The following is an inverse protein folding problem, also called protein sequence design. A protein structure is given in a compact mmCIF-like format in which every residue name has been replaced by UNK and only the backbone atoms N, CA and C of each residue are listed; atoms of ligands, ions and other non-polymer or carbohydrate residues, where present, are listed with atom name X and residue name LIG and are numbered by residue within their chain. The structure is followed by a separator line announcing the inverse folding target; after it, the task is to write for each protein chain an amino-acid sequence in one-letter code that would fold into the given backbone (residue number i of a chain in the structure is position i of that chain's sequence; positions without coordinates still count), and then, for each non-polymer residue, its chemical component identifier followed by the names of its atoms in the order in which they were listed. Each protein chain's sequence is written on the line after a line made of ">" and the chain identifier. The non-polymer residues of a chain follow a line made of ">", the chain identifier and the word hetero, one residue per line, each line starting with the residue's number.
data_IF_530891883764
#
_entry.id   IF_530891883764
#
_cell.length_a   1.000
_cell.length_b   1.000
_cell.length_c   1.000
_cell.angle_alpha   90.00
_cell.angle_beta   90.00
_cell.angle_gamma   90.00
#
_symmetry.space_group_name_H-M   'P 1'
#
loop_
_entity.id
_entity.type
_entity.pdbx_description
1 polymer ?
#
# COMPACT_ATOMS: atom_id res chain seq x y z
N UNK A 1 -7.77 -5.21 11.92
CA UNK A 1 -6.67 -5.72 12.14
C UNK A 1 -5.71 -4.68 13.24
N UNK A 2 -4.41 -5.47 14.10
CA UNK A 2 -3.98 -4.80 15.22
C UNK A 2 -2.53 -5.05 13.87
N UNK A 3 -1.40 -3.68 13.93
CA UNK A 3 -0.01 -4.05 13.08
C UNK A 3 1.13 -5.52 13.45
N UNK A 4 0.76 -5.70 14.72
CA UNK A 4 0.71 -7.04 15.07
C UNK A 4 0.44 -8.43 14.87
N UNK A 5 -0.87 -8.36 14.40
CA UNK A 5 -1.85 -9.22 14.18
C UNK A 5 -1.21 -9.76 12.30
N UNK A 6 -1.20 -8.15 11.70
CA UNK A 6 -1.00 -8.10 10.33
C UNK A 6 0.71 -8.94 10.10
N UNK A 7 1.36 -8.75 11.03
CA UNK A 7 2.99 -8.95 10.84
C UNK A 7 2.84 -11.01 10.63
N UNK A 8 1.88 -11.06 12.06
CA UNK A 8 1.87 -12.37 12.43
C UNK A 8 1.41 -13.47 10.84
N UNK A 9 0.46 -12.77 10.27
CA UNK A 9 -0.41 -13.01 8.67
C UNK A 9 1.02 -13.12 7.82
N UNK A 10 1.48 -11.91 7.66
CA UNK A 10 2.62 -12.07 6.78
C UNK A 10 3.58 -12.92 6.84
N UNK A 11 4.09 -12.85 7.87
CA UNK A 11 5.20 -14.18 8.33
C UNK A 11 4.65 -15.21 8.34
N UNK A 12 3.19 -16.08 8.21
CA UNK A 12 2.84 -17.21 8.47
C UNK A 12 2.93 -17.57 9.44
N UNK A 13 2.68 -16.86 10.97
CA UNK A 13 2.24 -17.06 12.25
C UNK A 13 1.07 -17.30 12.57
N UNK A 14 0.10 -16.47 12.05
CA UNK A 14 -1.57 -16.78 11.68
C UNK A 14 -1.61 -17.11 10.20
N UNK A 15 -2.49 -18.47 10.58
CA UNK A 15 -3.14 -18.97 8.88
C UNK A 15 -4.14 -19.18 8.78
N UNK A 16 -5.35 -18.81 10.09
CA UNK A 16 -6.36 -18.85 9.62
C UNK A 16 -7.36 -17.54 10.00
N UNK A 17 -8.43 -17.17 10.16
CA UNK A 17 -8.73 -16.17 10.07
C UNK A 17 -9.43 -16.15 11.33
N UNK A 18 -9.75 -17.20 11.36
CA UNK A 18 -10.70 -16.86 13.39
C UNK A 18 -9.73 -16.66 14.50
N UNK A 19 -8.02 -16.91 14.23
CA UNK A 19 -7.38 -16.63 15.07
C UNK A 19 -7.42 -14.95 15.17
N UNK A 20 -7.86 -14.28 14.19
CA UNK A 20 -8.20 -12.53 14.59
C UNK A 20 -9.57 -12.60 14.77
N UNK A 21 -9.94 -13.22 15.00
CA UNK A 21 -11.84 -12.65 15.28
C UNK A 21 -12.67 -13.01 13.82
N UNK A 22 -12.02 -13.62 12.86
CA UNK A 22 -12.92 -13.60 11.66
C UNK A 22 -13.40 -15.08 11.53
N UNK A 23 -13.85 -15.26 10.64
CA UNK A 23 -14.23 -16.98 9.69
C UNK A 23 -13.47 -17.83 9.86
N UNK A 24 -14.25 -19.42 10.07
CA UNK A 24 -12.89 -20.33 10.36
C UNK A 24 -12.44 -20.81 8.81
N UNK A 25 -11.36 -20.07 8.30
CA UNK A 25 -11.28 -19.69 7.29
C UNK A 25 -9.55 -20.10 6.70
N UNK A 26 -8.81 -20.37 5.80
CA UNK A 26 -7.65 -20.06 5.87
C UNK A 26 -7.17 -19.07 5.23
N UNK A 27 -6.36 -18.11 6.12
CA UNK A 27 -5.34 -17.16 4.75
C UNK A 27 -4.58 -17.55 4.10
N UNK A 28 -5.09 -16.73 2.68
CA UNK A 28 -4.27 -16.98 1.23
C UNK A 28 -3.30 -15.66 1.47
N UNK A 29 -2.27 -15.83 1.57
CA UNK A 29 -1.41 -14.50 1.20
C UNK A 29 -1.14 -14.51 -0.58
N UNK A 30 -1.34 -13.17 -0.79
CA UNK A 30 -0.93 -12.36 -2.07
C UNK A 30 0.11 -11.37 -1.71
N UNK A 31 1.40 -11.65 -2.63
CA UNK A 31 2.73 -10.85 -2.33
C UNK A 31 3.02 -10.39 -3.63
N UNK A 32 4.12 -9.64 -3.30
CA UNK A 32 5.00 -9.15 -4.52
C UNK A 32 6.29 -9.38 -4.67
N UNK A 33 7.16 -9.63 -5.25
CA UNK A 33 8.42 -9.85 -5.67
C UNK A 33 9.60 -8.96 -4.86
N UNK A 34 10.56 -9.27 -4.52
CA UNK A 34 11.07 -8.19 -3.52
C UNK A 34 12.09 -7.39 -4.22
N UNK A 35 11.93 -6.72 -5.54
CA UNK A 35 12.23 -5.99 -6.45
C UNK A 35 10.68 -4.91 -6.48
N UNK A 36 9.72 -5.48 -6.16
CA UNK A 36 8.40 -4.83 -5.90
C UNK A 36 9.10 -3.41 -4.65
N UNK A 37 8.62 -2.14 -5.20
CA UNK A 37 8.80 -0.59 -4.60
C UNK A 37 7.74 -1.12 -2.71
N UNK A 38 6.65 -1.15 -3.47
CA UNK A 38 4.81 -1.18 -3.13
C UNK A 38 5.62 -2.34 -2.11
N UNK A 39 5.99 -3.30 -2.05
CA UNK A 39 6.65 -4.48 -0.76
C UNK A 39 7.42 -3.95 -0.30
N UNK A 40 8.42 -2.96 -0.67
CA UNK A 40 9.84 -2.80 0.05
C UNK A 40 8.99 -1.63 1.35
N UNK A 41 7.67 -0.68 0.67
CA UNK A 41 7.10 0.51 1.44
C UNK A 41 6.20 -0.40 2.81
N UNK A 42 5.56 -2.05 1.93
CA UNK A 42 4.53 -2.55 3.09
C UNK A 42 5.57 -3.43 4.29
N UNK A 43 7.21 -3.82 3.81
CA UNK A 43 7.72 -4.73 4.61
C UNK A 43 8.42 -3.99 5.90
N UNK A 44 8.27 -2.48 5.34
CA UNK A 44 9.10 -1.32 6.16
C UNK A 44 7.65 -0.72 7.27
N UNK A 45 6.88 -0.38 6.82
CA UNK A 45 5.95 0.32 7.58
C UNK A 45 4.62 -0.47 8.02
N UNK A 46 4.68 -1.32 7.69
CA UNK A 46 3.35 -2.18 7.93
C UNK A 46 3.97 -3.40 9.22
N UNK A 47 5.11 -4.55 8.50
CA UNK A 47 5.98 -5.40 8.68
C UNK A 47 7.15 -4.92 9.88
N UNK A 48 7.09 -3.91 9.82
CA UNK A 48 8.46 -3.59 11.16
C UNK A 48 9.24 -4.20 10.90
N UNK A 49 9.59 -4.15 9.48
CA UNK A 49 11.00 -4.89 8.74
C UNK A 49 10.83 -6.72 8.56
N UNK A 50 9.58 -6.92 8.66
CA UNK A 50 9.55 -8.70 9.46
C UNK A 50 9.64 -8.97 7.68
N UNK A 51 10.16 -10.19 7.41
CA UNK A 51 9.76 -10.84 6.19
C UNK A 51 8.74 -11.71 5.93
N UNK A 52 8.47 -11.49 4.64
CA UNK A 52 6.89 -12.03 4.45
C UNK A 52 7.17 -13.43 4.44
N UNK A 53 6.16 -14.47 4.58
CA UNK A 53 6.45 -15.95 4.42
C UNK A 53 6.19 -16.25 2.79
N UNK A 54 6.71 -16.28 1.92
CA UNK A 54 6.80 -16.16 0.79
C UNK A 54 6.83 -17.57 0.12
N UNK A 55 7.11 -18.60 0.90
CA UNK A 55 6.84 -20.14 0.37
C UNK A 55 5.65 -20.30 0.83
N UNK A 56 4.80 -19.71 1.34
CA UNK A 56 3.18 -19.79 1.55
C UNK A 56 1.98 -18.80 0.69
N UNK A 57 2.93 -18.11 -0.26
CA UNK A 57 2.08 -16.56 -0.55
C UNK A 57 2.07 -17.01 -2.51
N UNK A 58 1.09 -16.59 -2.47
CA UNK A 58 0.93 -16.50 -4.18
C UNK A 58 1.74 -15.36 -4.69
N UNK A 59 2.66 -14.82 -5.45
CA UNK A 59 3.63 -14.14 -5.10
C UNK A 59 3.17 -13.51 -6.98
N UNK A 60 2.95 -12.09 -7.27
CA UNK A 60 2.60 -12.13 -8.68
C UNK A 60 3.28 -10.32 -8.65
N UNK A 61 4.26 -10.15 -10.01
CA UNK A 61 5.03 -8.83 -10.01
C UNK A 61 3.95 -7.37 -10.85
N UNK A 62 3.01 -7.65 -10.87
CA UNK A 62 2.10 -6.93 -11.17
C UNK A 62 0.79 -6.59 -9.91
N UNK A 63 0.76 -5.25 -9.93
CA UNK A 63 -0.63 -4.61 -8.71
C UNK A 63 -1.59 -4.83 -8.93
N UNK A 64 -2.18 -5.37 -10.27
CA UNK A 64 -3.59 -4.81 -10.77
C UNK A 64 -4.22 -6.78 -10.84
N UNK A 65 -3.02 -7.30 -11.22
CA UNK A 65 -3.29 -9.20 -10.66
C UNK A 65 -3.12 -9.53 -9.72
N UNK A 66 -2.39 -8.89 -8.63
CA UNK A 66 -2.62 -8.50 -6.95
C UNK A 66 -3.45 -8.28 -6.63
N UNK A 67 -4.56 -7.83 -6.74
CA UNK A 67 -5.76 -7.21 -6.89
C UNK A 67 -6.96 -7.93 -7.23
N UNK A 68 -6.99 -8.51 -8.44
CA UNK A 68 -7.73 -9.20 -9.02
C UNK A 68 -7.54 -11.39 -8.58
N UNK A 69 -6.74 -11.40 -7.83
CA UNK A 69 -5.95 -12.88 -6.76
C UNK A 69 -6.91 -12.65 -5.89
N UNK A 70 -6.65 -11.18 -5.33
CA UNK A 70 -7.57 -11.10 -3.53
C UNK A 70 -8.71 -11.01 -3.95
N UNK A 71 -9.52 -10.44 -4.64
CA UNK A 71 -10.90 -10.59 -5.23
C UNK A 71 -11.56 -12.02 -5.67
N UNK A 72 -10.86 -12.76 -6.30
CA UNK A 72 -11.10 -14.07 -6.51
C UNK A 72 -11.00 -15.11 -5.72
N UNK A 73 -10.02 -14.85 -4.99
CA UNK A 73 -9.76 -15.80 -3.62
C UNK A 73 -10.02 -15.54 -2.53
N UNK A 74 -11.02 -16.90 -2.16
CA UNK A 74 -11.37 -17.01 -0.87
C UNK A 74 -10.37 -16.82 0.38
N UNK A 75 -10.54 -15.92 1.17
CA UNK A 75 -9.51 -16.12 2.37
C UNK A 75 -8.13 -14.93 1.93
N UNK A 76 -7.94 -14.85 0.98
CA UNK A 76 -6.98 -14.27 0.41
C UNK A 76 -7.22 -12.64 1.24
N UNK A 77 -5.59 -12.22 1.31
CA UNK A 77 -5.08 -11.08 1.53
C UNK A 77 -3.73 -10.32 1.28
N UNK A 78 -3.61 -8.88 0.82
CA UNK A 78 -2.59 -8.65 -0.06
C UNK A 78 -1.97 -7.23 0.35
N UNK A 79 -1.76 -6.32 -0.22
CA UNK A 79 -1.11 -5.36 -0.39
C UNK A 79 -1.36 -4.20 -1.85
N UNK A 80 -1.72 -2.78 -2.15
CA UNK A 80 -1.62 -2.27 -3.23
C UNK A 80 -1.44 -0.64 -2.89
N UNK A 81 -1.44 -0.19 -3.75
CA UNK A 81 -1.14 1.18 -3.77
C UNK A 81 -2.74 2.00 -3.90
N UNK A 82 -3.07 3.10 -2.71
CA UNK A 82 -4.23 3.28 -3.41
C UNK A 82 -5.11 3.51 -4.11
N UNK A 83 -4.15 4.11 -5.43
CA UNK A 83 -4.40 3.98 -6.91
C UNK A 83 -5.08 2.92 -7.21
N UNK A 84 -5.14 1.57 -6.85
CA UNK A 84 -5.88 0.61 -7.11
C UNK A 84 -7.10 0.33 -6.68
N UNK A 85 -7.38 0.88 -5.46
CA UNK A 85 -9.23 0.77 -5.13
C UNK A 85 -9.64 2.08 -5.09
N UNK A 86 -9.83 2.02 -6.58
CA UNK A 86 -11.36 2.56 -6.81
C UNK A 86 -12.74 2.26 -6.14
N UNK A 87 -13.76 2.63 -6.56
CA UNK A 87 -15.07 2.61 -5.92
C UNK A 87 -15.09 1.12 -6.58
N UNK A 88 -14.92 0.58 -7.16
CA UNK A 88 -15.26 -0.53 -8.17
C UNK A 88 -14.33 -1.84 -8.29
N UNK A 89 -13.62 -1.47 -6.92
CA UNK A 89 -11.81 -2.68 -6.95
C UNK A 89 -12.64 -3.83 -6.11
N UNK A 90 -13.69 -4.21 -5.73
CA UNK A 90 -14.18 -5.46 -5.69
C UNK A 90 -13.56 -6.31 -4.61
N UNK A 91 -13.02 -5.60 -3.89
CA UNK A 91 -12.21 -5.61 -1.99
C UNK A 91 -12.69 -4.71 -0.93
N UNK A 92 -12.11 -5.27 0.29
CA UNK A 92 -12.75 -4.79 1.78
C UNK A 92 -10.89 -4.25 1.54
N UNK A 93 -10.94 -3.31 2.72
CA UNK A 93 -10.08 -2.25 3.04
C UNK A 93 -9.86 -2.94 4.56
N UNK A 94 -8.52 -3.19 4.87
CA UNK A 94 -7.96 -3.50 6.11
C UNK A 94 -7.92 -1.91 7.19
N UNK A 95 -8.90 -1.67 8.32
CA UNK A 95 -7.90 -0.87 8.99
C UNK A 95 -6.93 -1.61 9.97
N UNK A 96 -6.12 -0.35 10.36
CA UNK A 96 -4.50 -1.13 11.31
C UNK A 96 -4.75 -0.44 12.44
N UNK A 97 -4.86 -0.33 13.52
CA UNK A 97 -5.14 -0.33 15.10
C UNK A 97 -6.26 0.71 15.08
N UNK A 98 -7.31 -0.06 13.97
CA UNK A 98 -8.39 1.00 14.02
C UNK A 98 -8.52 2.02 12.72
N UNK A 99 -7.69 2.09 12.62
CA UNK A 99 -6.96 3.66 11.42
C UNK A 99 -7.52 3.08 9.95
N UNK A 100 -8.58 3.56 9.24
CA UNK A 100 -8.59 2.90 7.65
C UNK A 100 -7.54 3.81 6.82
N UNK A 101 -6.96 2.89 6.01
CA UNK A 101 -6.42 3.65 5.05
C UNK A 101 -6.93 4.55 3.95
N UNK A 102 -7.05 5.66 4.29
CA UNK A 102 -7.41 6.67 3.20
C UNK A 102 -6.40 7.87 3.28
N UNK A 103 -6.78 9.13 2.98
CA UNK A 103 -5.33 10.06 2.06
C UNK A 103 -5.46 11.00 3.58
N UNK A 104 -6.61 10.81 4.46
CA UNK A 104 -6.32 11.92 5.18
C UNK A 104 -5.80 11.17 6.31
N UNK A 105 -6.20 10.12 6.63
CA UNK A 105 -5.04 9.35 7.57
C UNK A 105 -3.73 9.34 7.55
N UNK A 106 -3.39 9.27 5.95
CA UNK A 106 -2.28 9.33 5.52
C UNK A 106 -1.52 10.44 5.85
N UNK A 107 -2.35 11.63 5.47
CA UNK A 107 -1.83 13.07 5.57
C UNK A 107 -1.92 13.82 7.23
N UNK A 108 -2.03 13.07 7.70
CA UNK A 108 -2.00 13.23 9.22
C UNK A 108 -1.15 12.50 10.18
N UNK A 109 -0.91 11.32 9.16
CA UNK A 109 0.39 10.47 9.88
C UNK A 109 -0.35 9.10 10.55
N UNK A 110 -1.55 9.40 10.86
CA UNK A 110 -2.54 7.94 11.70
C UNK A 110 -2.18 6.94 11.38
N UNK A 111 -2.56 6.88 9.41
CA UNK A 111 -2.13 5.82 9.09
C UNK A 111 -0.99 5.49 8.74
N UNK A 112 0.14 4.05 9.14
CA UNK A 112 1.12 4.28 9.33
C UNK A 112 1.64 3.84 8.12
N UNK A 113 1.45 3.11 6.97
CA UNK A 113 1.58 3.17 5.66
C UNK A 113 1.76 3.71 4.67
N UNK A 114 2.92 4.27 4.35
CA UNK A 114 3.00 5.45 3.32
C UNK A 114 4.43 5.48 2.83
N UNK A 115 4.25 6.38 1.52
CA UNK A 115 5.78 6.61 1.18
C UNK A 115 5.73 8.06 0.18
N UNK A 116 6.68 8.52 0.29
CA UNK A 116 6.81 9.30 -1.34
C UNK A 116 7.60 8.73 -2.33
N UNK A 117 6.55 9.37 -3.27
CA UNK A 117 7.04 8.74 -4.53
C UNK A 117 8.01 10.28 -5.04
N UNK A 118 8.95 9.47 -5.86
CA UNK A 118 10.09 10.36 -6.15
C UNK A 118 10.75 10.43 -7.68
N UNK A 119 10.61 11.42 -8.25
CA UNK A 119 11.18 11.55 -9.46
C UNK A 119 12.57 12.06 -9.73
N UNK A 120 13.46 11.36 -10.40
CA UNK A 120 15.05 11.45 -10.74
C UNK A 120 14.96 12.19 -11.81
N UNK A 121 16.59 12.81 -11.84
CA UNK A 121 16.90 13.38 -13.10
C UNK A 121 18.32 12.90 -13.60
N UNK A 122 18.93 12.88 -14.61
CA UNK A 122 20.58 12.78 -14.46
C UNK A 122 21.11 14.06 -14.51
N UNK A 123 21.18 14.59 -13.51
CA UNK A 123 22.39 16.16 -13.78
C UNK A 123 20.40 17.27 -13.54
N UNK A 124 21.23 18.79 -13.60
CA UNK A 124 20.27 19.27 -14.55
C UNK A 124 19.13 19.15 -15.00
N UNK A 125 17.86 19.48 -14.85
CA UNK A 125 16.75 19.32 -16.22
C UNK A 125 17.09 19.88 -16.76
N UNK A 126 16.61 20.10 -17.91
CA UNK A 126 16.11 20.96 -19.34
C UNK A 126 15.14 22.09 -18.72
N UNK A 127 14.95 22.96 -19.26
CA UNK A 127 13.43 23.61 -19.51
C UNK A 127 12.48 22.98 -19.88
N UNK A 128 12.20 22.22 -20.63
CA UNK A 128 10.75 21.17 -20.74
C UNK A 128 10.66 20.41 -19.58
N UNK A 129 11.83 19.85 -19.36
CA UNK A 129 11.69 18.67 -18.10
C UNK A 129 11.30 19.37 -16.87
N UNK A 130 11.76 20.56 -16.78
CA UNK A 130 11.69 21.35 -15.46
C UNK A 130 10.34 21.62 -15.30
N UNK A 131 10.01 22.13 -16.30
CA UNK A 131 8.30 22.64 -16.60
C UNK A 131 7.25 21.58 -16.16
N UNK A 132 7.64 20.10 -16.63
CA UNK A 132 6.95 19.24 -16.42
C UNK A 132 6.78 18.90 -15.10
N UNK A 133 8.23 18.96 -14.46
CA UNK A 133 8.10 18.53 -12.73
C UNK A 133 7.68 19.61 -12.09
N UNK A 134 7.41 21.03 -12.39
CA UNK A 134 6.79 22.27 -11.71
C UNK A 134 5.49 22.02 -11.58
N UNK A 135 4.83 21.35 -13.18
CA UNK A 135 3.86 21.18 -13.06
C UNK A 135 2.71 20.04 -12.27
N UNK A 136 4.04 19.04 -12.44
CA UNK A 136 3.28 17.59 -11.39
C UNK A 136 3.28 17.97 -9.49
N UNK A 137 4.01 19.03 -9.39
CA UNK A 137 4.16 19.41 -8.41
C UNK A 137 3.04 20.79 -7.83
N UNK A 138 2.25 20.83 -8.88
CA UNK A 138 1.57 21.81 -8.81
C UNK A 138 0.15 21.61 -8.24
N UNK A 139 -0.58 22.78 -7.55
CA UNK A 139 -2.07 22.35 -6.89
C UNK A 139 -2.90 21.85 -7.81
N UNK A 140 -2.72 22.45 -9.16
CA UNK A 140 -3.64 22.13 -10.08
C UNK A 140 -3.55 20.72 -9.91
N UNK A 141 -2.35 19.98 -10.42
CA UNK A 141 -2.52 18.62 -10.74
C UNK A 141 -2.44 17.76 -9.92
N UNK A 142 -2.15 18.38 -8.43
CA UNK A 142 -2.61 17.98 -7.30
C UNK A 142 -4.04 17.12 -6.96
N UNK A 143 -4.96 18.07 -7.30
CA UNK A 143 -6.15 18.14 -6.97
C UNK A 143 -6.52 16.26 -8.09
N UNK A 144 -6.06 16.51 -9.27
CA UNK A 144 -6.38 15.28 -10.33
C UNK A 144 -5.35 13.83 -9.64
N UNK A 145 -4.31 13.92 -8.69
CA UNK A 145 -3.50 13.10 -8.11
C UNK A 145 -4.81 12.24 -6.83
N UNK A 146 -5.15 13.31 -6.05
CA UNK A 146 -6.18 12.97 -5.29
C UNK A 146 -7.11 12.47 -5.58
N UNK A 147 -7.63 12.42 -7.20
CA UNK A 147 -8.63 11.95 -7.32
C UNK A 147 -8.46 10.06 -8.04
N UNK A 148 -7.01 10.27 -8.20
CA UNK A 148 -6.41 8.78 -8.47
C UNK A 148 -5.80 8.54 -7.31
N UNK A 149 -5.84 8.39 -6.38
CA UNK A 149 -5.75 7.88 -4.84
C UNK A 149 -3.87 7.74 -4.20
N UNK A 150 -3.31 8.87 -5.25
CA UNK A 150 -2.14 9.79 -4.58
C UNK A 150 -2.05 10.65 -3.72
N UNK A 151 -1.86 10.57 -2.72
CA UNK A 151 -1.74 12.08 -2.02
C UNK A 151 -0.60 12.71 -1.80
N UNK A 152 -0.78 14.68 -2.02
CA UNK A 152 -0.03 15.61 -2.20
C UNK A 152 0.50 15.89 -1.52
N UNK A 153 1.96 16.25 -1.71
CA UNK A 153 2.90 16.13 -0.23
C UNK A 153 2.93 17.55 0.34
N UNK A 154 2.17 18.50 -0.53
CA UNK A 154 2.24 19.42 0.65
C UNK A 154 1.28 19.48 1.45
N UNK A 155 0.27 18.67 1.14
CA UNK A 155 -1.08 18.53 2.20
C UNK A 155 -0.31 17.09 3.35
N UNK A 156 0.67 17.03 3.83
CA UNK A 156 1.55 16.12 4.76
C UNK A 156 1.64 17.13 6.15
N UNK A 157 1.28 16.70 7.12
CA UNK A 157 1.45 17.20 8.27
C UNK A 157 2.35 16.69 8.96
N UNK A 158 3.13 15.40 8.48
CA UNK A 158 4.39 14.83 9.08
C UNK A 158 5.00 14.67 8.25
N UNK A 159 6.45 14.74 8.14
CA UNK A 159 8.06 14.48 7.08
C UNK A 159 7.87 14.01 6.66
N UNK A 160 8.17 12.87 8.22
CA UNK A 160 8.46 11.84 8.18
C UNK A 160 8.24 10.46 8.75
N UNK A 161 8.52 9.24 8.69
CA UNK A 161 8.07 8.10 9.42
C UNK A 161 8.60 7.81 11.15
#
# INVERSE_FOLDING_TARGET
>A
LTKQQLTDIFTGKITNWKEVGGADESIVLITRPESSGTRATFKKYALGGATEASNKSMETDDSGVLLQNVKTTKGAIGYVALSYLTKDAGVDTVSLDGVAPTLENTYSGKYPVWTYEHMYTKGTPNETTQKFLDYIMSDEYGKKMESLGYGVSSKMQVKEH
#
